data_IF_778103651273
#
_entry.id   IF_778103651273
#
_cell.length_a   1.000
_cell.length_b   1.000
_cell.length_c   1.000
_cell.angle_alpha   90.00
_cell.angle_beta   90.00
_cell.angle_gamma   90.00
#
_symmetry.space_group_name_H-M   'P 1'
#
loop_
_entity.id
_entity.type
_entity.pdbx_description
1 polymer ?
#
# COMPACT_ATOMS: atom_id res chain seq x y z
N UNK A 1 -11.62 13.64 2.79
CA UNK A 1 -11.71 13.42 1.46
C UNK A 1 -10.46 13.85 0.35
N UNK A 2 -9.64 12.63 0.54
CA UNK A 2 -9.18 13.17 -0.20
C UNK A 2 -8.86 11.67 -1.12
N UNK A 3 -8.83 11.53 -2.40
CA UNK A 3 -8.90 10.63 -3.15
C UNK A 3 -7.11 10.65 -3.28
N UNK A 4 -5.99 9.94 -2.82
CA UNK A 4 -4.97 10.11 -3.35
C UNK A 4 -4.72 8.84 -3.95
N UNK A 5 -4.68 8.32 -5.47
CA UNK A 5 -4.33 7.20 -5.90
C UNK A 5 -3.20 7.12 -6.51
N UNK A 6 -2.66 6.06 -5.94
CA UNK A 6 -1.23 6.02 -6.49
C UNK A 6 -0.84 5.44 -7.48
N UNK A 7 0.28 5.57 -8.51
CA UNK A 7 -0.26 4.26 -9.57
C UNK A 7 1.89 4.03 -9.37
N UNK A 8 1.87 2.52 -9.44
CA UNK A 8 3.38 1.92 -9.17
C UNK A 8 3.72 1.59 -7.97
N UNK A 9 4.40 1.03 -7.43
CA UNK A 9 5.19 0.81 -6.54
C UNK A 9 6.18 1.49 -5.82
N UNK A 10 6.69 2.32 -6.89
CA UNK A 10 7.67 3.55 -6.45
C UNK A 10 7.30 4.58 -5.68
N UNK A 11 5.85 4.78 -6.74
CA UNK A 11 5.27 5.78 -6.05
C UNK A 11 4.77 5.52 -4.40
N UNK A 12 4.30 4.47 -4.10
CA UNK A 12 3.81 4.18 -3.21
C UNK A 12 4.80 4.15 -1.59
N UNK A 13 6.14 3.49 -2.54
CA UNK A 13 7.15 3.67 -1.20
C UNK A 13 7.70 4.58 -0.87
N UNK A 14 8.05 5.38 -1.90
CA UNK A 14 7.91 6.99 -1.32
C UNK A 14 7.15 7.88 -0.62
N UNK A 15 5.61 7.59 -0.98
CA UNK A 15 4.91 7.81 0.09
C UNK A 15 4.70 7.24 1.41
N UNK A 16 4.57 5.91 1.26
CA UNK A 16 4.70 5.00 2.66
C UNK A 16 6.13 5.95 3.76
N UNK A 17 7.09 6.14 2.68
CA UNK A 17 8.79 6.41 3.59
C UNK A 17 8.51 7.68 4.51
N UNK A 18 7.71 8.66 3.74
CA UNK A 18 7.38 9.96 3.88
C UNK A 18 6.43 10.09 4.93
N UNK A 19 5.45 9.32 5.11
CA UNK A 19 4.90 9.01 6.35
C UNK A 19 5.27 8.14 7.52
N UNK A 20 6.55 8.19 7.54
CA UNK A 20 7.73 7.35 8.86
C UNK A 20 7.29 5.42 8.41
N UNK A 21 6.69 4.92 7.65
CA UNK A 21 6.94 3.57 7.21
C UNK A 21 7.59 3.12 5.64
N UNK A 22 8.81 2.58 6.62
CA UNK A 22 9.83 2.46 5.60
C UNK A 22 9.56 1.05 5.29
N UNK A 23 8.57 0.94 3.84
CA UNK A 23 8.68 -0.45 3.40
C UNK A 23 9.19 -0.61 1.97
N UNK A 24 9.95 -1.78 2.03
CA UNK A 24 10.98 -2.03 0.69
C UNK A 24 9.97 -2.06 -0.19
N UNK A 25 10.67 -1.96 -1.88
CA UNK A 25 9.73 -2.64 -2.93
C UNK A 25 9.52 -4.36 -2.37
N UNK A 26 10.26 -4.64 -2.50
CA UNK A 26 10.36 -6.50 -2.59
C UNK A 26 9.29 -6.74 -1.62
N UNK A 27 9.26 -5.54 -0.50
CA UNK A 27 8.07 -6.04 0.69
C UNK A 27 6.66 -6.21 -0.21
N UNK A 28 6.69 -4.86 -0.46
CA UNK A 28 5.50 -4.44 -1.72
C UNK A 28 5.01 -6.05 -2.38
N UNK A 29 5.77 -5.39 -3.40
CA UNK A 29 6.02 -7.18 -4.04
C UNK A 29 4.86 -8.13 -3.76
N UNK A 30 5.70 -8.44 -2.77
CA UNK A 30 5.46 -9.73 -2.04
C UNK A 30 3.99 -9.75 -1.42
N UNK A 31 3.67 -8.36 -0.59
CA UNK A 31 2.35 -8.42 -0.43
C UNK A 31 1.04 -8.22 -1.78
N UNK A 32 1.62 -7.89 -2.98
CA UNK A 32 0.89 -7.99 -3.99
C UNK A 32 1.02 -9.28 -4.26
N UNK A 33 1.52 -10.14 -4.62
CA UNK A 33 1.34 -11.24 -4.66
C UNK A 33 0.78 -12.07 -3.72
N UNK A 34 0.88 -11.74 -2.91
CA UNK A 34 -0.14 -12.46 -1.61
C UNK A 34 -1.27 -11.96 -1.88
N UNK A 35 -1.56 -11.09 -2.54
CA UNK A 35 -2.91 -10.33 -2.50
C UNK A 35 -3.63 -9.59 -0.52
N UNK A 36 -1.97 -9.30 0.01
CA UNK A 36 -2.80 -8.77 1.18
C UNK A 36 -2.31 -7.08 0.95
N UNK A 37 -2.09 -6.87 0.28
CA UNK A 37 -2.39 -5.29 -0.06
C UNK A 37 -3.74 -4.68 -0.66
N UNK A 38 -3.93 -4.14 -0.56
CA UNK A 38 -5.41 -3.25 -1.01
C UNK A 38 -4.64 -2.73 -2.51
N UNK A 39 -5.13 -3.00 -3.36
CA UNK A 39 -4.80 -2.78 -5.00
C UNK A 39 -5.70 -3.01 -6.08
N UNK A 40 -5.70 -2.09 -6.93
CA UNK A 40 -6.69 -1.92 -8.18
C UNK A 40 -5.92 -2.31 -9.37
N UNK A 41 -6.08 -3.48 -10.46
CA UNK A 41 -5.77 -3.28 -11.57
C UNK A 41 -6.64 -3.33 -12.73
N UNK A 42 -7.13 -1.86 -13.15
CA UNK A 42 -7.65 -2.33 -14.70
C UNK A 42 -7.29 -2.31 -15.49
N UNK A 43 -6.36 -2.77 -15.91
CA UNK A 43 -5.35 -3.02 -16.75
C UNK A 43 -4.10 -4.16 -16.82
N UNK A 44 -3.56 -5.02 -17.06
CA UNK A 44 -2.66 -6.13 -16.81
C UNK A 44 -1.51 -5.34 -16.67
N UNK A 45 -1.34 -4.66 -16.80
CA UNK A 45 0.25 -3.62 -16.83
C UNK A 45 -0.47 -2.71 -16.06
N UNK A 46 -1.62 -2.25 -14.87
CA UNK A 46 -1.47 -1.05 -14.52
C UNK A 46 -1.73 -1.37 -13.10
N UNK A 47 -0.59 -1.27 -11.92
CA UNK A 47 -1.21 -1.03 -10.98
C UNK A 47 -1.49 0.15 -10.33
N UNK A 48 -2.78 0.43 -9.64
CA UNK A 48 -3.40 1.49 -8.76
C UNK A 48 -3.00 1.01 -7.24
N UNK A 49 -2.80 1.85 -6.42
CA UNK A 49 -3.11 1.80 -4.67
C UNK A 49 -3.99 2.86 -4.26
N UNK A 50 -4.82 2.72 -3.83
CA UNK A 50 -5.43 3.81 -2.91
C UNK A 50 -4.75 3.92 -1.53
N UNK A 51 -4.47 5.15 -1.15
CA UNK A 51 -3.75 5.41 -0.11
C UNK A 51 -4.65 5.15 1.06
N UNK A 52 -6.00 5.48 0.80
CA UNK A 52 -6.61 5.88 1.95
C UNK A 52 -6.75 4.27 1.96
N UNK A 53 -6.90 3.66 1.41
CA UNK A 53 -7.06 2.09 1.99
C UNK A 53 -5.61 1.34 2.29
N UNK A 54 -4.29 1.78 1.73
CA UNK A 54 -3.05 1.59 2.33
C UNK A 54 -3.22 1.80 4.03
N UNK A 55 -3.50 3.27 4.17
CA UNK A 55 -3.63 3.76 5.42
C UNK A 55 -4.50 3.21 6.38
N UNK A 56 -5.98 2.66 6.08
CA UNK A 56 -6.54 1.76 6.63
C UNK A 56 -6.12 0.33 6.77
N UNK A 57 -5.47 -0.17 5.92
CA UNK A 57 -4.65 -1.84 5.89
C UNK A 57 -3.83 -1.85 6.88
N UNK A 58 -2.76 -0.49 6.71
CA UNK A 58 -1.64 0.06 7.82
C UNK A 58 -2.14 -0.26 9.53
N UNK A 59 -3.38 0.64 9.88
CA UNK A 59 -3.86 0.99 11.16
C UNK A 59 -4.32 -0.10 11.62
N UNK A 60 -4.76 -1.55 10.36
CA UNK A 60 -5.17 -2.77 11.00
C UNK A 60 -4.08 -3.74 11.13
N UNK A 61 -3.25 -3.70 10.73
CA UNK A 61 -1.82 -3.99 10.86
C UNK A 61 -1.22 -4.05 12.02
N UNK A 62 -1.07 -2.38 12.21
CA UNK A 62 -0.61 -2.01 13.38
C UNK A 62 -1.34 -2.24 14.98
N UNK A 63 -2.61 -2.95 15.10
CA UNK A 63 -3.36 -2.80 16.17
C UNK A 63 -3.23 -4.32 16.54
N UNK A 64 -2.73 -5.37 16.00
CA UNK A 64 -2.28 -6.52 16.49
C UNK A 64 -1.32 -6.65 17.67
N UNK A 65 -1.02 -5.38 18.80
CA UNK A 65 -0.49 -5.56 19.50
C UNK A 65 -1.18 -5.37 21.44
N UNK A 66 -2.17 -5.36 21.21
CA UNK A 66 -2.96 -5.38 22.52
C UNK A 66 -4.21 -6.03 22.51
N UNK A 67 -4.34 -7.52 22.72
CA UNK A 67 -5.14 -8.52 23.04
C UNK A 67 -4.34 -9.37 24.77
#
# INVERSE_FOLDING_TARGET
MTMNMIRGIDALVAHLKEQGVPISRTTIFTLLKQKQIPHRRPAPRIVLFDLDKIEEWLKSKDDSEIS
#
